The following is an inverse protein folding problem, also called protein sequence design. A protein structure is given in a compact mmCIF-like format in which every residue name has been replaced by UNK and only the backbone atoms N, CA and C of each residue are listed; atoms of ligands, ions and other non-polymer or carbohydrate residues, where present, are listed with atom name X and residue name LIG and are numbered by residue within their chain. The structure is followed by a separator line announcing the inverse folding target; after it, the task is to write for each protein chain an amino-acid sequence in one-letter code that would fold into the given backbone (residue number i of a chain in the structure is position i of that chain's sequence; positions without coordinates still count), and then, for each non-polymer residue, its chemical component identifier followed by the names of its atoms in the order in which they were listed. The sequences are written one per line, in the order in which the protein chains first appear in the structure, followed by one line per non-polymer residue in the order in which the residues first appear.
data_IF_799941190268
#
_entry.id   IF_799941190268
#
_cell.length_a   1.000
_cell.length_b   1.000
_cell.length_c   1.000
_cell.angle_alpha   90.00
_cell.angle_beta   90.00
_cell.angle_gamma   90.00
#
_symmetry.space_group_name_H-M   'P 1'
#
loop_
_entity.id
_entity.type
_entity.pdbx_description
1 polymer ?
#
# COMPACT_ATOMS: atom_id res chain seq x y z
N UNK A 1 8.32 59.29 -14.79
CA UNK A 1 8.43 57.96 -14.80
C UNK A 1 8.35 57.34 -14.29
N UNK A 2 8.61 57.65 -12.44
CA UNK A 2 7.95 56.66 -11.64
C UNK A 2 6.57 56.38 -11.57
N UNK A 3 6.21 57.29 -11.58
CA UNK A 3 4.58 56.98 -11.67
C UNK A 3 4.12 56.11 -12.54
N UNK A 4 4.81 55.96 -14.01
CA UNK A 4 4.36 55.19 -14.83
C UNK A 4 5.04 53.19 -14.68
N UNK A 5 6.27 53.55 -14.44
CA UNK A 5 6.40 52.59 -13.35
C UNK A 5 5.66 51.80 -12.68
N UNK A 6 5.53 52.86 -11.37
CA UNK A 6 4.04 51.84 -10.60
C UNK A 6 3.10 51.60 -10.74
N UNK A 7 2.58 52.42 -12.18
CA UNK A 7 1.29 51.68 -12.85
C UNK A 7 1.61 50.39 -13.51
N UNK A 8 2.49 50.69 -14.04
CA UNK A 8 3.23 49.37 -14.83
C UNK A 8 2.89 48.65 -13.91
N UNK A 9 4.00 48.40 -13.13
CA UNK A 9 4.17 47.14 -11.90
C UNK A 9 3.20 46.94 -11.02
N UNK A 10 2.08 47.43 -10.71
CA UNK A 10 0.69 47.33 -10.41
C UNK A 10 -0.18 46.67 -10.80
N UNK A 11 -0.50 47.01 -12.37
CA UNK A 11 -0.98 46.51 -13.79
C UNK A 11 -0.51 44.77 -13.20
N UNK A 12 0.82 44.43 -13.73
CA UNK A 12 1.32 43.20 -13.23
C UNK A 12 0.95 42.44 -12.31
N UNK A 13 1.42 42.86 -10.90
CA UNK A 13 0.94 42.77 -9.68
C UNK A 13 -0.39 42.18 -9.99
N UNK A 14 -1.30 42.70 -10.33
CA UNK A 14 -2.88 42.63 -10.35
C UNK A 14 -3.62 41.61 -11.46
N UNK A 15 -2.54 41.26 -12.77
CA UNK A 15 -2.88 40.35 -13.37
C UNK A 15 -2.56 39.23 -13.18
N UNK A 16 -0.58 38.74 -12.75
CA UNK A 16 -0.97 37.66 -12.02
C UNK A 16 -1.55 37.25 -10.29
N UNK A 17 -2.07 38.37 -9.86
CA UNK A 17 -2.51 37.66 -8.57
C UNK A 17 -4.11 37.73 -8.92
N UNK A 18 -4.64 38.30 -9.99
CA UNK A 18 -5.80 37.49 -10.64
C UNK A 18 -6.37 36.20 -11.53
N UNK A 19 -4.54 35.81 -12.11
CA UNK A 19 -4.73 34.30 -12.46
C UNK A 19 -4.85 33.39 -11.02
N UNK A 20 -3.71 33.62 -10.07
CA UNK A 20 -3.67 32.74 -9.37
C UNK A 20 -5.29 32.86 -8.75
N UNK A 21 -5.78 33.88 -8.50
CA UNK A 21 -7.00 33.73 -7.67
C UNK A 21 -8.39 33.27 -8.76
N UNK A 22 -8.48 33.15 -9.70
CA UNK A 22 -9.22 32.82 -10.64
C UNK A 22 -8.91 31.22 -10.55
N UNK A 23 -8.02 30.75 -10.51
CA UNK A 23 -7.15 28.85 -10.21
C UNK A 23 -8.28 28.49 -9.17
N UNK A 24 -7.55 29.25 -7.97
CA UNK A 24 -8.21 29.02 -6.48
C UNK A 24 -9.85 28.84 -6.45
N UNK A 25 -10.44 29.89 -7.39
CA UNK A 25 -11.80 29.83 -7.46
C UNK A 25 -12.58 28.59 -8.21
N UNK A 26 -11.92 28.15 -9.41
CA UNK A 26 -11.98 27.08 -10.35
C UNK A 26 -11.65 25.12 -9.20
N UNK A 27 -10.60 25.45 -8.49
CA UNK A 27 -10.41 24.49 -7.10
C UNK A 27 -11.76 24.63 -5.88
N UNK A 28 -11.52 25.34 -5.77
CA UNK A 28 -13.00 25.93 -4.75
C UNK A 28 -14.41 25.09 -5.45
N UNK A 29 -14.56 25.34 -6.91
CA UNK A 29 -15.56 24.48 -7.40
C UNK A 29 -15.81 23.21 -8.30
N UNK A 30 -14.66 22.50 -7.11
CA UNK A 30 -14.40 20.75 -7.93
C UNK A 30 -12.99 20.64 -8.78
N UNK A 31 -12.88 21.65 -9.56
CA UNK A 31 -12.24 21.29 -10.56
C UNK A 31 -10.27 21.49 -10.33
N UNK A 32 -10.06 20.32 -9.64
CA UNK A 32 -8.70 19.77 -8.79
C UNK A 32 -7.62 19.43 -10.03
N UNK A 33 -8.11 19.75 -11.48
CA UNK A 33 -7.31 19.84 -12.74
C UNK A 33 -7.02 20.86 -13.00
N UNK A 34 -7.65 22.20 -12.45
CA UNK A 34 -6.80 23.64 -12.79
C UNK A 34 -5.50 23.95 -12.10
N UNK A 35 -4.59 24.61 -13.02
CA UNK A 35 -3.19 24.41 -12.47
C UNK A 35 -3.02 26.39 -13.32
N UNK A 36 -2.06 26.80 -12.04
CA UNK A 36 -1.89 28.25 -12.21
C UNK A 36 -0.47 28.24 -13.47
N UNK A 37 -1.02 29.16 -14.56
CA UNK A 37 -0.08 29.14 -15.74
C UNK A 37 1.80 29.73 -15.10
N UNK A 38 2.69 28.91 -14.95
CA UNK A 38 3.85 29.48 -14.52
C UNK A 38 4.88 30.34 -15.74
N UNK A 39 4.59 31.62 -15.83
CA UNK A 39 6.16 32.58 -16.74
C UNK A 39 7.06 33.40 -16.46
N UNK A 40 7.80 33.18 -16.55
CA UNK A 40 9.47 33.90 -16.11
C UNK A 40 9.89 32.46 -14.92
N UNK A 41 10.45 33.43 -14.55
CA UNK A 41 11.76 33.11 -13.08
C UNK A 41 11.44 33.59 -11.76
N UNK A 42 10.50 34.40 -11.97
CA UNK A 42 10.22 35.41 -10.97
C UNK A 42 10.31 34.76 -9.59
N UNK A 43 9.18 35.12 -8.92
CA UNK A 43 9.26 34.70 -7.33
C UNK A 43 7.33 34.68 -7.54
N UNK A 44 6.41 35.18 -8.18
CA UNK A 44 5.29 34.30 -8.24
C UNK A 44 5.69 33.09 -9.70
N UNK A 45 6.73 33.06 -10.28
CA UNK A 45 6.61 31.86 -11.19
C UNK A 45 7.26 30.71 -9.82
N UNK A 46 7.65 30.51 -8.80
CA UNK A 46 8.67 29.82 -8.02
C UNK A 46 7.46 29.65 -7.06
N UNK A 47 6.11 30.50 -6.09
CA UNK A 47 5.04 30.42 -6.09
C UNK A 47 3.88 29.47 -6.81
N UNK A 48 4.29 29.83 -7.94
CA UNK A 48 3.10 28.94 -9.14
C UNK A 48 3.46 27.57 -9.26
N UNK A 49 4.65 27.24 -9.13
CA UNK A 49 5.04 25.93 -9.18
C UNK A 49 5.04 25.24 -8.29
N UNK A 50 4.99 25.76 -6.56
CA UNK A 50 4.69 25.11 -5.48
C UNK A 50 3.60 24.92 -5.15
N UNK A 51 2.78 25.61 -5.33
CA UNK A 51 0.80 25.41 -5.64
C UNK A 51 0.77 24.30 -6.18
N UNK A 52 1.18 24.59 -7.40
CA UNK A 52 0.74 23.60 -8.41
C UNK A 52 1.44 22.29 -7.97
N UNK A 53 2.55 21.72 -7.53
CA UNK A 53 3.25 20.72 -6.84
C UNK A 53 2.20 20.40 -5.73
N UNK A 54 1.62 21.13 -5.02
CA UNK A 54 0.35 20.99 -4.05
C UNK A 54 -0.80 20.33 -4.43
N UNK A 55 -1.47 20.61 -5.69
CA UNK A 55 -2.49 20.74 -6.22
C UNK A 55 -1.78 19.25 -6.78
N UNK A 56 -1.27 18.82 -7.89
CA UNK A 56 -0.62 17.69 -8.33
C UNK A 56 -0.99 16.63 -7.28
N UNK A 57 -0.18 17.17 -5.31
CA UNK A 57 -0.22 15.65 -4.62
C UNK A 57 -2.04 15.67 -3.88
N UNK A 58 -2.56 16.78 -4.23
CA UNK A 58 -4.40 16.76 -3.85
C UNK A 58 -5.07 15.94 -4.96
N UNK A 59 -4.44 16.07 -6.47
CA UNK A 59 -5.45 15.57 -7.10
C UNK A 59 -4.92 13.52 -7.10
N UNK A 60 -3.71 13.97 -6.99
CA UNK A 60 -3.46 12.14 -6.93
C UNK A 60 -4.06 11.53 -5.76
N UNK A 61 -4.10 12.31 -4.27
CA UNK A 61 -5.05 11.54 -3.55
C UNK A 61 -6.33 11.84 -3.29
N UNK A 62 -7.08 12.74 -4.30
CA UNK A 62 -8.31 12.61 -4.31
C UNK A 62 -9.08 11.50 -5.19
N UNK A 63 -8.29 11.53 -6.64
CA UNK A 63 -8.08 10.10 -7.17
C UNK A 63 -8.33 8.77 -6.66
N UNK A 64 -7.13 8.74 -5.58
CA UNK A 64 -6.68 7.66 -4.60
C UNK A 64 -8.31 7.32 -4.05
N UNK A 65 -8.64 8.35 -3.28
CA UNK A 65 -9.82 7.91 -2.19
C UNK A 65 -11.32 7.40 -3.48
N UNK A 66 -11.36 8.08 -4.54
CA UNK A 66 -12.94 7.71 -5.26
C UNK A 66 -12.29 6.69 -5.79
N UNK A 67 -11.07 5.60 -6.60
CA UNK A 67 -10.95 4.72 -7.02
C UNK A 67 -11.20 3.89 -6.07
N UNK A 68 -10.24 3.70 -4.60
CA UNK A 68 -10.99 3.28 -3.58
C UNK A 68 -12.34 3.04 -2.73
N UNK A 69 -12.92 4.05 -3.18
CA UNK A 69 -14.55 4.15 -2.54
C UNK A 69 -15.61 3.41 -3.63
N UNK A 70 -15.12 3.33 -4.94
CA UNK A 70 -15.82 2.80 -6.12
C UNK A 70 -15.67 1.05 -5.51
N UNK A 71 -14.13 0.81 -5.98
CA UNK A 71 -13.94 -0.68 -6.27
C UNK A 71 -14.24 -1.46 -4.29
N UNK A 72 -14.20 -1.00 -3.68
CA UNK A 72 -14.64 -1.12 -2.38
C UNK A 72 -16.19 -1.44 -2.48
N UNK A 73 -16.74 -0.33 -2.74
CA UNK A 73 -18.46 -0.43 -2.44
C UNK A 73 -18.31 -1.84 -3.39
N UNK A 74 -18.07 -2.21 -4.40
CA UNK A 74 -18.36 -3.31 -5.87
C UNK A 74 -17.98 -4.49 -4.87
N UNK A 75 -16.68 -4.38 -4.16
CA UNK A 75 -16.26 -5.99 -3.63
C UNK A 75 -16.65 -6.17 -2.45
N UNK A 76 -17.50 -4.83 -1.84
CA UNK A 76 -17.98 -5.52 -0.47
C UNK A 76 -19.63 -6.28 -0.79
N UNK A 77 -20.03 -5.51 -2.15
CA UNK A 77 -21.63 -6.07 -2.19
C UNK A 77 -21.38 -7.69 -2.57
N UNK A 78 -20.67 -8.24 -3.13
CA UNK A 78 -20.66 -9.76 -3.55
C UNK A 78 -20.56 -10.32 -2.37
N UNK A 79 -19.64 -10.17 -1.52
CA UNK A 79 -19.39 -11.41 -0.44
C UNK A 79 -20.61 -11.19 0.43
N UNK A 80 -21.00 -10.12 0.89
CA UNK A 80 -22.53 -9.34 1.70
C UNK A 80 -23.69 -9.76 0.66
N UNK A 81 -23.87 -9.92 -0.25
CA UNK A 81 -24.54 -10.56 -0.76
C UNK A 81 -24.80 -12.15 -0.86
N UNK A 82 -23.76 -13.14 -0.89
CA UNK A 82 -23.19 -14.04 -0.79
C UNK A 82 -23.87 -14.63 0.79
N UNK A 83 -23.46 -13.74 1.90
CA UNK A 83 -23.65 -14.25 3.03
C UNK A 83 -25.42 -13.80 3.42
N UNK A 84 -25.79 -12.81 2.92
CA UNK A 84 -27.17 -12.90 2.94
C UNK A 84 -28.29 -14.27 1.99
N UNK A 85 -27.39 -14.27 0.80
CA UNK A 85 -28.33 -15.69 0.21
C UNK A 85 -27.72 -16.63 0.90
N UNK A 86 -27.10 -17.19 1.22
CA UNK A 86 -26.91 -18.39 2.18
C UNK A 86 -27.53 -18.62 3.61
N UNK A 87 -28.19 -17.47 4.30
CA UNK A 87 -28.90 -17.17 5.26
C UNK A 87 -30.30 -17.12 4.75
N UNK A 88 -30.56 -16.55 3.57
CA UNK A 88 -32.23 -16.64 3.12
C UNK A 88 -32.36 -18.12 3.11
N UNK A 89 -31.43 -18.80 2.29
CA UNK A 89 -31.71 -20.14 1.76
C UNK A 89 -31.54 -21.24 2.53
N UNK A 90 -30.72 -20.90 4.10
CA UNK A 90 -31.31 -21.67 5.24
C UNK A 90 -32.62 -21.59 6.08
N UNK A 91 -32.99 -20.46 5.52
CA UNK A 91 -34.63 -20.11 6.08
C UNK A 91 -35.62 -20.13 5.16
N UNK A 92 -35.42 -20.69 3.71
CA UNK A 92 -36.21 -21.06 3.50
C UNK A 92 -36.54 -22.93 3.24
N UNK A 93 -35.86 -23.40 3.31
CA UNK A 93 -35.65 -24.89 3.45
C UNK A 93 -36.40 -25.46 4.87
N UNK A 94 -36.48 -26.66 5.43
CA UNK A 94 -37.36 -27.21 6.23
C UNK A 94 -35.95 -27.02 7.02
N UNK A 95 -36.12 -25.98 8.27
CA UNK A 95 -35.06 -25.37 9.46
C UNK A 95 -34.75 -26.61 10.27
N UNK A 96 -33.66 -27.17 9.46
CA UNK A 96 -32.83 -27.85 11.22
C UNK A 96 -32.09 -26.80 11.79
N UNK A 97 -31.90 -27.53 12.77
CA UNK A 97 -30.75 -26.95 13.96
C UNK A 97 -29.65 -26.71 13.53
N UNK A 98 -29.31 -27.86 13.18
CA UNK A 98 -27.42 -28.10 12.28
C UNK A 98 -27.51 -27.49 10.98
N UNK A 99 -28.50 -27.81 9.89
CA UNK A 99 -28.45 -26.24 9.20
C UNK A 99 -28.37 -24.85 9.12
N UNK A 100 -29.41 -24.60 10.06
CA UNK A 100 -28.91 -23.34 10.51
C UNK A 100 -28.09 -22.65 11.53
N UNK A 101 -27.02 -23.79 11.79
CA UNK A 101 -26.20 -23.86 12.77
C UNK A 101 -24.63 -23.73 11.75
N UNK A 102 -24.67 -24.74 10.76
CA UNK A 102 -23.94 -24.48 9.59
C UNK A 102 -23.86 -23.28 9.12
N UNK A 103 -25.19 -22.53 8.25
CA UNK A 103 -25.19 -21.81 7.98
C UNK A 103 -24.54 -20.09 8.30
N UNK A 104 -24.57 -20.45 9.85
CA UNK A 104 -24.54 -19.39 10.97
C UNK A 104 -22.60 -19.52 11.20
N UNK A 105 -22.28 -20.22 11.11
CA UNK A 105 -20.63 -20.40 11.58
C UNK A 105 -20.00 -20.05 9.71
N UNK A 106 -20.75 -20.51 8.36
CA UNK A 106 -20.19 -20.14 7.40
C UNK A 106 -20.50 -18.31 7.12
N UNK A 107 -21.78 -18.02 7.75
CA UNK A 107 -21.52 -16.04 7.77
C UNK A 107 -20.97 -16.05 8.63
N UNK A 108 -20.61 -16.14 9.46
CA UNK A 108 -19.18 -15.74 10.77
C UNK A 108 -17.91 -15.54 9.99
N UNK A 109 -17.87 -16.57 9.69
CA UNK A 109 -16.05 -16.89 8.61
C UNK A 109 -16.10 -15.75 7.71
N UNK A 110 -17.37 -15.34 6.94
CA UNK A 110 -17.39 -14.68 6.14
C UNK A 110 -17.69 -13.28 6.11
N UNK A 111 -17.95 -12.64 7.19
CA UNK A 111 -17.83 -11.51 8.34
C UNK A 111 -16.55 -11.28 8.56
N UNK A 112 -15.70 -12.18 9.24
CA UNK A 112 -14.49 -11.98 9.50
C UNK A 112 -13.66 -11.59 8.42
N UNK A 113 -13.44 -12.28 7.49
CA UNK A 113 -12.72 -11.84 6.64
C UNK A 113 -13.10 -10.87 5.67
N UNK A 114 -14.40 -10.08 5.74
CA UNK A 114 -14.50 -8.67 5.39
C UNK A 114 -14.38 -8.25 6.61
N UNK A 115 -14.05 -8.19 7.98
CA UNK A 115 -13.95 -7.02 9.00
C UNK A 115 -12.23 -7.33 8.35
N UNK A 116 -11.29 -8.43 8.24
CA UNK A 116 -9.81 -8.36 7.76
C UNK A 116 -9.38 -7.47 6.36
N UNK A 117 -10.28 -7.65 5.67
CA UNK A 117 -10.16 -6.81 4.32
C UNK A 117 -10.50 -5.17 4.78
N UNK A 118 -11.75 -5.01 5.91
CA UNK A 118 -11.41 -3.29 6.43
C UNK A 118 -10.30 -3.23 6.81
N UNK A 119 -9.75 -3.29 7.72
CA UNK A 119 -8.13 -3.34 8.38
C UNK A 119 -7.46 -3.46 7.72
N UNK A 120 -7.36 -4.16 6.28
CA UNK A 120 -6.44 -3.90 5.45
C UNK A 120 -6.73 -2.62 4.68
N UNK A 121 -7.80 -2.24 4.58
CA UNK A 121 -8.12 -1.05 3.73
C UNK A 121 -7.62 0.05 4.54
N UNK A 122 -7.66 0.29 6.20
CA UNK A 122 -7.43 1.37 6.45
C UNK A 122 -5.89 1.62 7.06
N UNK A 123 -5.66 0.48 7.06
CA UNK A 123 -3.83 0.57 6.82
C UNK A 123 -3.53 0.75 5.78
N UNK A 124 -3.87 0.65 4.49
CA UNK A 124 -3.29 1.32 3.24
C UNK A 124 -3.50 2.78 3.39
N UNK A 125 -4.87 3.17 3.63
CA UNK A 125 -4.66 4.61 3.90
C UNK A 125 -3.99 5.26 4.88
N UNK A 126 -3.99 4.71 5.92
CA UNK A 126 -3.03 5.26 7.02
C UNK A 126 -1.51 5.27 6.61
N UNK A 127 -1.05 4.31 5.77
CA UNK A 127 0.45 4.40 5.08
C UNK A 127 0.38 5.66 4.13
N UNK A 128 -0.87 5.61 3.55
CA UNK A 128 -0.42 6.84 2.27
C UNK A 128 -0.59 8.18 2.67
N UNK A 129 -1.40 8.36 3.90
CA UNK A 129 -2.02 9.58 4.32
C UNK A 129 -0.26 10.81 4.61
N UNK A 130 0.78 9.76 5.59
CA UNK A 130 1.53 10.27 5.76
C UNK A 130 1.64 11.04 6.98
N UNK A 131 0.41 10.82 7.66
CA UNK A 131 0.09 11.47 9.11
C UNK A 131 1.34 10.67 10.28
N UNK A 132 1.97 9.65 9.58
CA UNK A 132 2.61 9.14 10.92
C UNK A 132 4.09 9.43 10.75
N UNK A 133 4.59 10.31 9.52
CA UNK A 133 6.00 10.70 9.28
C UNK A 133 6.26 11.62 10.57
N UNK A 134 5.62 12.32 11.40
CA UNK A 134 6.31 13.00 12.35
C UNK A 134 6.49 11.89 13.38
N UNK A 135 6.18 11.02 13.60
CA UNK A 135 6.51 10.12 14.74
C UNK A 135 7.55 8.69 14.34
N UNK A 136 7.67 9.23 13.58
CA UNK A 136 9.24 7.86 13.26
C UNK A 136 10.35 7.52 13.88
N UNK A 137 10.32 6.16 14.41
CA UNK A 137 11.31 6.12 15.57
C UNK A 137 12.27 5.17 14.68
N UNK A 138 13.46 4.94 15.44
CA UNK A 138 14.66 4.65 15.23
C UNK A 138 14.63 3.31 15.22
N UNK A 139 14.06 2.50 13.82
CA UNK A 139 14.07 0.93 14.10
C UNK A 139 15.24 0.31 13.55
N UNK A 140 15.50 -1.14 14.14
CA UNK A 140 16.06 -2.26 13.85
C UNK A 140 15.09 -3.01 12.81
N UNK A 141 15.83 -2.85 11.80
CA UNK A 141 15.03 -3.90 10.55
C UNK A 141 15.32 -5.59 10.72
N UNK A 142 16.43 -5.74 11.55
CA UNK A 142 17.04 -7.17 11.64
C UNK A 142 15.96 -7.58 12.74
N UNK A 143 15.27 -6.84 13.84
CA UNK A 143 14.73 -7.64 14.82
C UNK A 143 13.18 -7.84 14.21
N UNK A 144 12.95 -7.04 13.50
CA UNK A 144 11.47 -7.74 12.81
C UNK A 144 11.54 -8.56 12.34
N UNK A 145 12.97 -8.64 11.24
CA UNK A 145 12.58 -9.90 10.53
C UNK A 145 12.91 -11.09 11.32
N UNK A 146 13.53 -11.20 12.37
CA UNK A 146 12.99 -11.96 13.36
C UNK A 146 11.94 -12.62 13.87
N UNK A 147 11.40 -11.14 14.75
CA UNK A 147 10.42 -11.60 15.60
C UNK A 147 9.28 -11.89 14.74
N UNK A 148 8.95 -11.69 13.20
CA UNK A 148 8.14 -12.23 12.52
C UNK A 148 8.40 -13.44 11.88
N UNK A 149 9.84 -13.84 11.34
CA UNK A 149 10.31 -15.30 11.28
C UNK A 149 9.65 -15.89 12.25
N UNK A 150 9.72 -15.73 13.06
CA UNK A 150 9.43 -16.68 14.56
C UNK A 150 7.92 -17.34 14.46
N UNK A 151 7.11 -15.64 14.53
CA UNK A 151 5.74 -16.45 14.19
C UNK A 151 5.53 -16.57 13.57
N UNK A 152 6.17 -16.86 12.13
CA UNK A 152 5.36 -17.69 10.86
C UNK A 152 5.90 -18.96 10.87
N UNK A 153 6.72 -19.28 11.52
CA UNK A 153 7.43 -20.66 12.23
C UNK A 153 6.58 -21.69 11.82
N UNK A 154 5.72 -21.56 12.82
CA UNK A 154 4.31 -22.62 12.88
C UNK A 154 3.29 -22.83 11.38
N UNK A 155 3.12 -21.59 11.27
CA UNK A 155 2.31 -21.58 9.71
C UNK A 155 3.14 -22.16 8.61
N UNK A 156 4.49 -21.87 8.45
CA UNK A 156 5.06 -22.40 7.37
C UNK A 156 5.59 -24.25 7.45
N UNK A 157 5.75 -24.20 9.04
CA UNK A 157 5.75 -25.73 9.06
C UNK A 157 3.77 -26.07 8.57
N UNK A 158 2.90 -26.00 9.05
CA UNK A 158 1.99 -26.20 9.00
C UNK A 158 1.87 -26.52 7.56
N UNK A 159 1.96 -25.76 6.48
CA UNK A 159 2.11 -25.40 5.11
C UNK A 159 2.89 -26.40 4.36
N UNK A 160 3.98 -26.82 5.25
CA UNK A 160 4.72 -27.82 4.23
C UNK A 160 6.17 -27.18 3.73
N UNK A 161 6.02 -25.93 4.43
CA UNK A 161 7.33 -24.71 4.20
C UNK A 161 8.50 -24.57 4.74
N UNK A 162 9.85 -24.74 4.25
CA UNK A 162 11.17 -24.58 5.02
C UNK A 162 11.41 -22.89 5.25
N UNK A 163 10.83 -22.70 6.38
CA UNK A 163 11.35 -21.14 6.64
C UNK A 163 12.75 -20.53 7.09
N UNK A 164 13.36 -19.64 6.74
CA UNK A 164 14.61 -19.39 7.01
C UNK A 164 14.78 -17.76 7.05
N UNK A 165 15.66 -17.07 8.34
CA UNK A 165 15.98 -15.65 8.75
C UNK A 165 17.19 -15.58 8.58
N UNK A 166 17.68 -14.62 7.55
CA UNK A 166 18.65 -13.82 7.90
C UNK A 166 18.89 -12.42 7.52
N UNK A 167 19.23 -12.26 9.53
CA UNK A 167 19.11 -10.82 8.87
C UNK A 167 20.55 -10.30 10.19
N UNK A 168 20.96 -8.99 9.97
CA UNK A 168 21.94 -8.51 10.93
C UNK A 168 21.32 -8.03 12.16
N UNK A 169 22.38 -8.41 13.10
CA UNK A 169 22.41 -7.54 14.52
C UNK A 169 22.06 -5.73 14.48
N UNK A 170 22.36 -4.81 13.44
CA UNK A 170 22.14 -3.49 13.23
C UNK A 170 21.71 -3.22 12.33
N UNK A 171 20.30 -3.03 11.99
CA UNK A 171 19.96 -2.43 10.33
C UNK A 171 19.14 -1.08 10.92
N UNK A 172 19.71 0.02 11.24
CA UNK A 172 18.57 0.60 11.43
C UNK A 172 18.06 1.25 10.24
N UNK A 173 16.35 2.13 10.52
CA UNK A 173 15.75 2.87 9.76
C UNK A 173 14.83 3.73 10.87
N UNK A 174 14.26 5.36 10.11
CA UNK A 174 13.67 5.66 10.48
C UNK A 174 11.91 5.11 10.16
N UNK A 175 11.48 4.97 11.03
CA UNK A 175 9.96 4.61 10.42
C UNK A 175 8.96 4.00 11.68
N UNK A 176 7.71 3.42 11.15
CA UNK A 176 6.77 3.15 12.18
C UNK A 176 6.86 1.45 12.06
N UNK A 177 7.34 1.09 13.01
CA UNK A 177 7.38 -0.83 13.19
C UNK A 177 6.08 -1.24 13.55
N UNK A 178 5.14 -1.19 13.96
CA UNK A 178 3.93 -1.62 13.61
C UNK A 178 3.34 -1.92 11.85
N UNK A 179 3.62 -0.80 10.60
CA UNK A 179 3.76 -0.59 9.38
C UNK A 179 4.60 -1.80 8.71
N UNK A 180 5.77 -1.38 9.32
CA UNK A 180 7.09 -2.46 8.51
C UNK A 180 6.73 -3.40 9.00
N UNK A 181 6.68 -4.11 10.22
CA UNK A 181 6.32 -5.61 10.80
C UNK A 181 5.18 -6.21 10.16
N UNK A 182 3.77 -5.31 9.90
CA UNK A 182 2.32 -5.32 8.89
C UNK A 182 3.23 -5.86 7.49
N UNK A 183 3.79 -4.96 6.77
CA UNK A 183 4.17 -5.24 5.94
C UNK A 183 5.79 -6.59 5.18
N UNK A 184 6.20 -7.04 6.26
CA UNK A 184 7.15 -7.99 6.62
C UNK A 184 6.60 -9.53 6.37
N UNK A 185 5.16 -9.82 7.54
CA UNK A 185 4.10 -10.20 7.61
C UNK A 185 3.68 -10.66 6.36
N UNK A 186 2.69 -9.78 5.28
CA UNK A 186 1.91 -9.79 4.63
C UNK A 186 3.22 -10.05 3.01
N UNK A 187 4.18 -9.72 3.22
CA UNK A 187 5.37 -10.71 2.40
C UNK A 187 5.50 -11.80 2.71
N UNK A 188 5.85 -12.37 3.82
CA UNK A 188 5.20 -13.99 3.80
C UNK A 188 4.39 -14.46 4.23
N UNK A 189 3.06 -13.91 4.49
CA UNK A 189 1.71 -14.46 4.15
C UNK A 189 1.83 -15.12 2.68
N UNK A 190 2.36 -14.18 1.59
CA UNK A 190 2.13 -14.69 0.23
C UNK A 190 2.88 -15.64 -0.39
N UNK A 191 4.35 -15.37 0.64
CA UNK A 191 5.50 -16.41 0.53
C UNK A 191 4.89 -17.64 0.61
N UNK A 192 4.61 -18.08 1.81
CA UNK A 192 4.29 -19.40 2.41
C UNK A 192 2.93 -20.18 1.98
N UNK A 193 2.28 -19.15 1.29
CA UNK A 193 0.70 -19.64 0.13
C UNK A 193 1.42 -19.92 -0.77
N UNK A 194 2.10 -18.96 -1.63
CA UNK A 194 2.28 -19.24 -3.18
C UNK A 194 3.63 -20.07 -3.33
N UNK A 195 4.26 -20.42 -2.63
CA UNK A 195 5.59 -21.74 -2.69
C UNK A 195 4.41 -22.69 -2.60
N UNK A 196 3.49 -23.07 -1.47
CA UNK A 196 3.06 -24.37 -1.54
C UNK A 196 4.14 -25.39 -0.53
N UNK A 197 3.53 -26.89 -0.22
CA UNK A 197 4.14 -27.62 0.16
C UNK A 197 5.80 -28.13 -0.84
N UNK A 198 6.61 -28.46 0.11
CA UNK A 198 7.58 -28.78 -0.60
C UNK A 198 8.57 -27.78 -1.04
N UNK A 199 8.15 -26.58 -0.39
CA UNK A 199 9.36 -25.18 -0.76
C UNK A 199 10.01 -24.65 0.18
N UNK A 200 10.80 -23.83 0.00
CA UNK A 200 11.63 -23.08 1.04
C UNK A 200 11.21 -21.47 0.76
N UNK A 201 10.81 -20.76 1.97
CA UNK A 201 10.76 -19.33 2.37
C UNK A 201 12.31 -18.80 2.42
N UNK A 202 13.03 -17.79 2.50
CA UNK A 202 13.66 -17.03 2.95
C UNK A 202 13.73 -15.35 2.99
N UNK A 203 13.78 -15.18 4.45
CA UNK A 203 13.40 -13.54 4.92
C UNK A 203 15.29 -13.58 4.69
N UNK A 204 15.32 -12.31 4.20
CA UNK A 204 17.09 -11.23 4.32
C UNK A 204 16.67 -10.09 4.51
N UNK A 205 17.69 -9.52 5.66
CA UNK A 205 17.49 -8.17 5.79
C UNK A 205 18.79 -7.98 5.39
N UNK A 206 19.25 -6.77 5.38
CA UNK A 206 20.83 -6.10 4.79
C UNK A 206 20.98 -4.63 4.42
N UNK A 207 22.00 -4.60 4.26
CA UNK A 207 22.19 -3.40 3.32
C UNK A 207 22.06 -3.80 2.04
N UNK A 208 21.75 -2.82 0.49
CA UNK A 208 21.50 -3.42 -0.72
C UNK A 208 22.21 -2.11 -1.37
N UNK A 209 22.48 -2.26 -2.85
CA UNK A 209 22.54 -1.70 -3.38
C UNK A 209 22.53 -0.10 -3.15
N UNK A 210 23.51 1.15 -3.50
CA UNK A 210 22.92 2.33 -3.13
C UNK A 210 23.48 2.74 -1.66
N UNK A 211 23.10 1.41 -0.93
CA UNK A 211 23.41 2.03 1.22
C UNK A 211 22.09 2.30 1.30
N UNK A 212 20.87 1.44 0.49
CA UNK A 212 19.28 1.05 1.93
C UNK A 212 19.63 0.28 2.30
N UNK A 213 18.98 0.25 3.12
CA UNK A 213 18.03 -0.87 4.05
C UNK A 213 17.23 -1.88 3.23
N UNK A 214 17.45 -3.13 3.58
CA UNK A 214 16.46 -3.97 2.97
C UNK A 214 16.06 -4.83 3.34
N UNK A 215 14.72 -5.46 3.42
CA UNK A 215 13.95 -6.56 3.93
C UNK A 215 13.95 -7.29 2.36
N UNK A 216 14.20 -8.52 2.32
CA UNK A 216 13.59 -9.13 1.05
C UNK A 216 13.14 -10.92 1.42
N UNK A 217 12.04 -10.94 1.56
CA UNK A 217 10.99 -12.23 1.14
C UNK A 217 11.31 -13.27 -0.03
N UNK A 218 12.21 -14.54 -0.15
CA UNK A 218 12.31 -14.63 -1.50
C UNK A 218 11.18 -16.34 -0.87
N UNK A 219 10.88 -16.81 -2.26
CA UNK A 219 10.18 -18.32 -2.36
C UNK A 219 10.80 -18.64 -3.60
N UNK A 220 10.78 -20.21 -3.75
CA UNK A 220 10.80 -20.82 -4.59
C UNK A 220 9.79 -21.27 -5.29
N UNK A 221 8.68 -21.03 -5.66
CA UNK A 221 7.50 -21.40 -5.95
C UNK A 221 7.53 -20.76 -7.87
N UNK A 222 6.43 -20.98 -8.08
CA UNK A 222 6.08 -20.36 -9.18
C UNK A 222 6.50 -18.91 -9.63
N UNK A 223 6.41 -18.24 -8.96
CA UNK A 223 7.12 -16.31 -9.24
C UNK A 223 5.90 -15.61 -10.01
N UNK A 224 6.48 -14.59 -10.20
CA UNK A 224 5.19 -13.88 -10.88
C UNK A 224 6.30 -12.81 -12.35
N UNK A 225 5.34 -13.97 -13.47
CA UNK A 225 5.83 -13.16 -14.41
C UNK A 225 6.46 -11.76 -14.71
N UNK A 226 7.02 -11.12 -15.60
CA UNK A 226 7.57 -9.99 -15.40
C UNK A 226 6.64 -8.90 -15.89
N UNK A 227 5.54 -8.90 -17.07
CA UNK A 227 4.55 -8.34 -17.62
C UNK A 227 3.57 -7.84 -16.07
N UNK A 228 3.60 -8.75 -15.38
CA UNK A 228 2.37 -8.48 -14.65
C UNK A 228 3.20 -7.92 -12.98
N UNK A 229 4.45 -8.06 -12.82
CA UNK A 229 4.86 -7.43 -11.32
C UNK A 229 4.51 -5.50 -11.22
N UNK A 230 4.04 -4.65 -12.40
CA UNK A 230 4.07 -3.68 -12.17
C UNK A 230 2.41 -3.72 -12.01
N UNK A 231 1.34 -4.93 -12.17
CA UNK A 231 -0.12 -5.00 -11.59
C UNK A 231 -0.41 -5.08 -10.56
N UNK A 232 0.79 -6.18 -9.94
CA UNK A 232 0.42 -7.49 -8.78
C UNK A 232 0.34 -6.40 -7.26
N UNK A 233 1.59 -4.87 -7.62
CA UNK A 233 1.09 -3.76 -6.59
C UNK A 233 0.17 -3.48 -6.36
N UNK A 234 -1.00 -3.13 -7.40
CA UNK A 234 -2.19 -2.52 -7.72
C UNK A 234 -3.11 -3.55 -6.80
N UNK A 235 -3.78 -2.35 -5.96
CA UNK A 235 -5.07 -3.27 -5.03
C UNK A 235 -6.23 -3.83 -6.08
N UNK A 236 -6.41 -5.46 -5.08
CA UNK A 236 -7.71 -6.01 -5.88
C UNK A 236 -6.90 -6.85 -6.90
N UNK A 237 -5.88 -6.70 -7.36
CA UNK A 237 -5.19 -7.25 -8.45
C UNK A 237 -4.85 -9.13 -7.76
N UNK A 238 -4.81 -9.15 -8.51
CA UNK A 238 -4.57 -11.06 -9.02
C UNK A 238 -4.24 -11.64 -9.73
N UNK A 239 -3.32 -12.23 -10.24
CA UNK A 239 -3.40 -13.35 -11.38
C UNK A 239 -4.37 -13.79 -11.71
N UNK A 240 -4.65 -14.66 -12.77
CA UNK A 240 -5.87 -15.38 -12.70
C UNK A 240 -5.42 -17.00 -12.07
N UNK A 241 -4.25 -17.47 -12.74
CA UNK A 241 -3.79 -18.96 -11.78
C UNK A 241 -3.82 -19.10 -10.55
N UNK A 242 -3.55 -17.51 -9.95
CA UNK A 242 -4.00 -17.46 -8.24
C UNK A 242 -5.60 -17.39 -7.60
N UNK A 243 -6.53 -16.77 -8.31
CA UNK A 243 -7.78 -17.15 -8.44
C UNK A 243 -8.18 -17.81 -7.21
N UNK A 244 -8.05 -18.84 -7.22
CA UNK A 244 -8.82 -20.07 -6.70
C UNK A 244 -7.72 -20.13 -4.99
N UNK A 245 -6.90 -19.36 -4.69
CA UNK A 245 -6.33 -19.42 -3.36
C UNK A 245 -7.17 -17.79 -2.88
N UNK A 246 -7.26 -18.51 -1.25
CA UNK A 246 -8.02 -17.32 -0.15
C UNK A 246 -7.17 -16.08 -0.04
N UNK A 247 -7.82 -14.83 -0.26
CA UNK A 247 -6.97 -13.69 -1.00
C UNK A 247 -7.71 -12.38 -1.41
N UNK A 248 -7.36 -11.30 -0.81
CA UNK A 248 -8.17 -10.75 -2.02
C UNK A 248 -7.36 -9.21 -2.79
N UNK A 249 -5.81 -9.70 -3.04
CA UNK A 249 -5.21 -9.04 -3.89
C UNK A 249 -4.68 -7.40 -2.87
N UNK A 250 -4.77 -7.75 -1.68
CA UNK A 250 -4.15 -6.72 -0.71
C UNK A 250 -2.84 -6.42 -0.57
N UNK A 251 -2.20 -7.96 -0.23
CA UNK A 251 -1.08 -7.92 0.36
C UNK A 251 0.21 -7.14 -0.21
N UNK A 252 0.56 -7.22 -1.65
CA UNK A 252 1.55 -6.48 -1.91
C UNK A 252 1.26 -4.82 -2.13
N UNK A 253 -0.12 -4.48 -2.36
CA UNK A 253 -0.37 -3.32 -2.28
C UNK A 253 0.49 -2.46 -1.25
N UNK A 254 -0.49 -3.06 0.21
CA UNK A 254 -0.31 -2.49 1.29
C UNK A 254 1.17 -2.30 1.68
N UNK A 255 2.18 -3.80 0.98
CA UNK A 255 3.65 -3.11 1.09
C UNK A 255 4.35 -2.06 0.33
N UNK A 256 3.49 -2.42 -0.75
CA UNK A 256 4.04 -0.71 -1.55
C UNK A 256 3.32 0.45 -0.79
N UNK A 257 2.57 0.66 -0.31
CA UNK A 257 2.32 1.58 0.64
C UNK A 257 3.12 1.89 1.46
N UNK A 258 3.30 0.65 2.29
CA UNK A 258 4.23 0.98 3.53
C UNK A 258 5.53 1.56 3.41
N UNK A 259 6.20 0.92 1.71
CA UNK A 259 7.45 1.63 1.57
C UNK A 259 7.42 2.63 0.86
N UNK A 260 6.75 3.04 0.66
CA UNK A 260 6.37 4.33 -0.16
C UNK A 260 6.24 5.68 0.99
N UNK A 261 5.42 5.17 2.27
CA UNK A 261 5.11 6.30 3.19
C UNK A 261 6.27 6.16 3.88
N UNK A 262 7.12 5.16 4.28
CA UNK A 262 8.80 5.67 4.66
C UNK A 262 9.97 5.72 3.90
N UNK A 263 9.65 6.57 2.52
CA UNK A 263 10.60 7.04 1.63
C UNK A 263 11.22 6.09 0.99
N UNK A 264 10.87 5.27 0.89
CA UNK A 264 11.08 3.73 0.01
C UNK A 264 10.27 3.43 -1.19
N UNK A 265 11.08 1.97 -1.72
CA UNK A 265 10.07 1.38 -2.46
C UNK A 265 10.31 -0.14 -2.54
N UNK A 266 8.75 -0.99 -3.31
CA UNK A 266 8.87 -2.13 -3.19
C UNK A 266 9.38 -2.61 -4.73
N UNK A 267 10.20 -3.51 -4.83
CA UNK A 267 10.67 -4.12 -6.26
C UNK A 267 10.72 -5.70 -6.39
N UNK A 268 10.19 -5.94 -7.23
CA UNK A 268 10.05 -7.38 -7.22
C UNK A 268 10.89 -7.90 -8.44
N UNK A 269 11.61 -9.19 -7.80
CA UNK A 269 13.22 -9.64 -8.81
C UNK A 269 12.63 -11.00 -9.08
N UNK A 270 12.86 -11.33 -10.03
CA UNK A 270 13.22 -12.83 -10.55
C UNK A 270 13.88 -14.03 -9.43
N UNK A 271 13.59 -14.43 -8.52
CA UNK A 271 14.00 -15.43 -7.75
C UNK A 271 14.67 -16.79 -8.35
N UNK A 272 15.03 -16.99 -9.38
CA UNK A 272 15.01 -18.59 -10.04
C UNK A 272 15.34 -19.15 -9.32
N UNK A 273 14.56 -20.05 -8.88
CA UNK A 273 12.62 -20.28 -9.19
C UNK A 273 12.02 -19.00 -8.34
N UNK A 274 10.99 -19.02 -8.57
CA UNK A 274 10.27 -17.75 -7.32
C UNK A 274 10.17 -16.56 -7.28
N UNK A 275 9.93 -15.48 -6.69
CA UNK A 275 9.94 -14.48 -6.54
C UNK A 275 10.65 -13.89 -5.39
N UNK A 276 11.52 -12.90 -5.16
CA UNK A 276 12.25 -11.92 -4.43
C UNK A 276 11.36 -10.57 -4.59
N UNK A 277 10.43 -10.57 -3.21
CA UNK A 277 9.95 -9.56 -2.87
C UNK A 277 10.63 -8.83 -1.82
N UNK A 278 11.12 -7.44 -2.22
CA UNK A 278 12.51 -6.37 -1.68
C UNK A 278 11.76 -5.41 -1.34
N UNK A 279 11.74 -4.89 0.19
CA UNK A 279 11.41 -3.02 0.52
C UNK A 279 12.70 -2.84 0.90
N UNK A 280 13.05 -1.70 0.32
CA UNK A 280 13.86 -1.20 0.33
C UNK A 280 14.28 0.40 0.80
N UNK A 281 14.71 0.81 1.74
CA UNK A 281 14.07 1.84 2.91
C UNK A 281 15.47 2.69 3.25
N UNK A 282 15.52 4.07 3.19
CA UNK A 282 16.82 4.55 3.72
C UNK A 282 17.45 4.26 4.57
N UNK A 283 18.83 4.50 5.23
CA UNK A 283 19.26 4.01 6.19
C UNK A 283 18.85 5.38 7.28
N UNK A 284 18.86 5.33 8.39
CA UNK A 284 18.64 5.69 9.58
C UNK A 284 20.07 6.59 9.69
N UNK A 285 20.24 7.90 9.68
CA UNK A 285 21.58 8.12 10.45
C UNK A 285 22.25 7.32 11.10
N UNK A 286 24.19 7.69 11.11
CA UNK A 286 24.74 6.86 11.85
C UNK A 286 24.39 8.01 12.89
N UNK A 287 23.74 7.97 14.46
CA UNK A 287 24.53 8.86 15.41
C UNK A 287 25.79 9.34 15.72
#
# INVERSE_FOLDING_TARGET
LTVAGALLFRRLVERRLGTIRRTAALIEAGDLSSRIPVRGRDEFALLGRDINRMLDRIELLMEGIRHVSNAIAHDLRTPLGRVRSKLDDALRSEATVPRLSGAARDAIEEIDDLIRLFERLLQIAEAESGMRSRLFERIDLGHIARDIGDMYEASAEDGGVALTVDAPEHLYVDGDRNLLASAVASLLDNAIKYAGPGHAVRVRAGVFRGGLASIAVQDDGPGIPEAERSKVTQRFYRLDDSRHLPGNGLGLAIVSATALAHGGELVLEDGAPGLVARILLPLAPSN
#
